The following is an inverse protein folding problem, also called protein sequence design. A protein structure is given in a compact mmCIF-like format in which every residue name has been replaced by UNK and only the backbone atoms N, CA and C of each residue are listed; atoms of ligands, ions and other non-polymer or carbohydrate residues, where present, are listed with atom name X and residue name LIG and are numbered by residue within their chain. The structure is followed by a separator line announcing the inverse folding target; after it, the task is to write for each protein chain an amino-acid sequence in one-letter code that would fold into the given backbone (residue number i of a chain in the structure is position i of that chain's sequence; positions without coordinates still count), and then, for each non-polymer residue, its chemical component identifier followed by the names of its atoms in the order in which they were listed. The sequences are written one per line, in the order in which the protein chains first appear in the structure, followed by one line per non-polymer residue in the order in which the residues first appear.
data_IF_135496662988
#
_entry.id   IF_135496662988
#
_cell.length_a   1.000
_cell.length_b   1.000
_cell.length_c   1.000
_cell.angle_alpha   90.00
_cell.angle_beta   90.00
_cell.angle_gamma   90.00
#
_symmetry.space_group_name_H-M   'P 1'
#
loop_
_entity.id
_entity.type
_entity.pdbx_description
1 polymer ?
#
# COMPACT_ATOMS: atom_id res chain seq x y z
N UNK A 1 7.45 -11.59 -9.25
CA UNK A 1 6.16 -11.20 -7.94
C UNK A 1 5.27 -11.64 -8.46
N UNK A 2 4.45 -12.55 -6.85
CA UNK A 2 3.51 -13.31 -7.04
C UNK A 2 1.85 -12.37 -6.31
N UNK A 3 1.15 -12.45 -6.91
CA UNK A 3 -0.51 -11.50 -6.80
C UNK A 3 -1.21 -12.23 -6.64
N UNK A 4 -2.28 -12.63 -5.82
CA UNK A 4 -3.62 -13.31 -5.49
C UNK A 4 -4.42 -12.66 -5.19
N UNK A 5 -5.90 -12.98 -5.92
CA UNK A 5 -7.27 -12.17 -5.82
C UNK A 5 -7.62 -13.27 -4.39
N UNK A 6 -8.43 -11.99 -3.73
CA UNK A 6 -9.06 -12.76 -2.07
C UNK A 6 -10.29 -12.76 -2.36
N UNK A 7 -10.87 -14.11 -1.97
CA UNK A 7 -12.48 -14.22 -1.55
C UNK A 7 -12.75 -14.14 0.03
N UNK A 8 -13.81 -13.51 0.31
CA UNK A 8 -14.24 -14.04 1.79
C UNK A 8 -13.96 -15.13 2.65
N UNK A 9 -14.69 -16.58 1.50
CA UNK A 9 -14.93 -17.78 2.15
C UNK A 9 -13.12 -18.19 1.94
N UNK A 10 -12.24 -17.56 1.28
CA UNK A 10 -10.89 -17.79 1.78
C UNK A 10 -10.44 -17.34 2.69
N UNK A 11 -11.00 -16.70 3.71
CA UNK A 11 -10.25 -15.98 5.02
C UNK A 11 -9.62 -14.67 4.74
N UNK A 12 -9.88 -14.26 3.46
CA UNK A 12 -9.28 -12.90 2.67
C UNK A 12 -8.65 -13.21 1.49
N UNK A 13 -7.75 -14.26 1.54
CA UNK A 13 -7.11 -14.56 0.22
C UNK A 13 -6.31 -15.98 0.80
N UNK A 14 -6.60 -17.46 -0.74
CA UNK A 14 -6.37 -18.62 -0.84
C UNK A 14 -4.74 -18.74 -0.45
N UNK A 15 -3.67 -17.81 -1.05
CA UNK A 15 -2.46 -18.18 -1.22
C UNK A 15 -1.54 -17.73 -0.26
N UNK A 16 -2.15 -15.82 -0.53
CA UNK A 16 -1.33 -14.97 0.67
C UNK A 16 -2.29 -13.89 1.29
N UNK A 17 -2.15 -15.07 2.99
CA UNK A 17 -3.13 -14.57 4.03
C UNK A 17 -2.12 -13.96 5.10
N UNK A 18 -2.89 -12.91 6.14
CA UNK A 18 -2.71 -13.03 7.38
C UNK A 18 -3.12 -13.93 8.57
N UNK A 19 -2.55 -14.08 9.38
CA UNK A 19 -2.46 -15.52 9.93
C UNK A 19 -2.57 -14.65 11.92
N UNK A 20 -2.15 -13.91 11.63
CA UNK A 20 -1.99 -12.47 12.52
C UNK A 20 -1.72 -11.30 12.60
N UNK A 21 -1.46 -9.95 13.11
CA UNK A 21 -0.79 -9.06 12.43
C UNK A 21 0.80 -8.99 12.50
N UNK A 22 1.45 -10.11 12.78
CA UNK A 22 3.01 -9.99 12.37
C UNK A 22 3.26 -11.35 11.73
N UNK A 23 2.46 -11.93 11.02
CA UNK A 23 2.44 -13.19 10.03
C UNK A 23 1.81 -13.37 9.19
N UNK A 24 2.06 -13.84 8.00
CA UNK A 24 1.57 -14.42 7.08
C UNK A 24 1.65 -15.47 6.49
N UNK A 25 0.48 -16.27 6.44
CA UNK A 25 0.58 -17.65 5.80
C UNK A 25 0.65 -17.61 4.07
N UNK A 26 1.49 -18.30 3.55
CA UNK A 26 1.77 -18.12 2.11
C UNK A 26 1.61 -19.93 1.62
N UNK A 27 1.24 -20.16 0.51
CA UNK A 27 0.96 -21.22 -0.19
C UNK A 27 2.37 -21.21 -1.08
N UNK A 28 3.15 -21.97 -0.78
CA UNK A 28 4.63 -22.63 -1.58
C UNK A 28 4.21 -23.74 -2.76
N UNK A 29 4.97 -24.04 -3.66
CA UNK A 29 5.40 -25.39 -4.36
C UNK A 29 6.32 -25.80 -3.63
N UNK A 30 6.69 -26.80 -3.71
CA UNK A 30 7.61 -27.75 -3.21
C UNK A 30 8.10 -28.37 -4.47
N UNK A 31 9.97 -28.65 -4.04
CA UNK A 31 10.39 -29.31 -5.45
C UNK A 31 9.90 -30.36 -5.80
N UNK A 32 9.10 -31.01 -5.45
CA UNK A 32 8.03 -32.15 -5.70
C UNK A 32 6.38 -31.97 -6.18
N UNK A 33 6.32 -30.77 -6.56
CA UNK A 33 5.32 -30.01 -6.98
C UNK A 33 4.04 -30.28 -5.77
N UNK A 34 4.40 -30.31 -4.75
CA UNK A 34 3.66 -30.52 -3.68
C UNK A 34 3.13 -28.84 -3.03
N UNK A 35 1.79 -29.28 -2.33
CA UNK A 35 1.38 -27.19 -1.69
C UNK A 35 1.73 -27.71 -0.59
N UNK A 36 2.37 -26.75 -0.13
CA UNK A 36 2.23 -26.55 1.28
C UNK A 36 2.13 -24.72 1.69
N UNK A 37 2.13 -24.58 2.70
CA UNK A 37 1.33 -23.25 3.52
C UNK A 37 2.90 -23.12 4.67
N UNK A 38 3.37 -22.31 4.55
CA UNK A 38 4.20 -21.51 5.11
C UNK A 38 4.22 -20.66 5.71
N UNK A 39 4.17 -20.45 6.96
CA UNK A 39 4.15 -18.93 8.16
C UNK A 39 5.88 -17.58 8.19
N UNK A 40 5.36 -16.85 7.52
CA UNK A 40 6.35 -16.12 7.50
C UNK A 40 6.09 -14.76 8.25
N UNK A 41 7.06 -14.73 9.44
CA UNK A 41 6.86 -13.27 10.11
C UNK A 41 7.01 -12.18 9.80
N UNK A 42 6.06 -11.28 9.55
CA UNK A 42 6.25 -10.02 9.17
C UNK A 42 6.76 -8.60 10.28
N UNK A 43 6.37 -7.28 9.67
CA UNK A 43 6.48 -6.56 11.10
C UNK A 43 5.81 -5.25 10.16
N UNK A 44 4.81 -5.15 10.68
CA UNK A 44 3.93 -4.06 10.14
C UNK A 44 4.74 -2.52 10.13
N UNK A 45 4.45 -1.79 9.31
CA UNK A 45 4.77 -0.20 10.00
C UNK A 45 3.70 0.25 11.11
N UNK A 46 4.38 0.73 12.02
CA UNK A 46 3.19 1.02 13.31
C UNK A 46 2.51 2.04 13.32
N UNK A 47 2.08 2.71 12.08
CA UNK A 47 1.36 3.75 11.30
C UNK A 47 0.07 2.54 10.87
N UNK A 48 0.48 1.55 10.17
CA UNK A 48 -0.46 0.72 9.65
C UNK A 48 -0.88 -0.65 10.93
N UNK A 49 -0.53 -0.41 11.97
CA UNK A 49 -1.27 -1.85 13.06
C UNK A 49 -2.40 -1.95 12.97
N UNK A 50 -3.10 -0.84 13.20
CA UNK A 50 -4.99 -0.96 13.10
C UNK A 50 -5.45 -1.45 11.90
N UNK A 51 -5.05 -0.69 10.62
CA UNK A 51 -5.17 -1.23 9.43
C UNK A 51 -5.05 -2.58 9.48
N UNK A 52 -4.39 -3.01 9.41
CA UNK A 52 -3.41 -4.56 9.65
C UNK A 52 -4.82 -5.42 10.38
N UNK A 53 -4.88 -5.15 11.64
CA UNK A 53 -5.20 -5.77 12.75
C UNK A 53 -7.04 -5.45 12.29
N UNK A 54 -7.68 -4.92 11.69
CA UNK A 54 -9.09 -4.68 11.36
C UNK A 54 -9.24 -5.69 10.01
N UNK A 55 -8.10 -5.57 9.29
CA UNK A 55 -8.19 -6.42 7.96
C UNK A 55 -7.69 -7.51 8.30
N UNK A 56 -6.99 -8.25 9.55
CA UNK A 56 -6.93 -9.38 9.94
C UNK A 56 -8.46 -10.21 10.36
N UNK A 57 -8.78 -9.17 11.30
CA UNK A 57 -10.38 -9.93 11.79
C UNK A 57 -11.20 -10.20 11.04
N UNK A 58 -11.41 -9.06 10.16
CA UNK A 58 -12.31 -9.03 8.98
C UNK A 58 -11.97 -10.07 8.16
N UNK A 59 -11.25 -10.92 7.76
CA UNK A 59 -10.61 -11.91 6.67
C UNK A 59 -10.96 -13.11 7.55
N UNK A 60 -10.15 -13.36 8.64
CA UNK A 60 -10.32 -14.55 9.23
C UNK A 60 -11.71 -14.85 9.69
N UNK A 61 -12.65 -13.57 9.61
CA UNK A 61 -14.18 -13.78 10.22
C UNK A 61 -14.75 -14.24 8.56
N UNK A 62 -14.19 -14.29 7.91
CA UNK A 62 -14.62 -14.70 6.48
C UNK A 62 -15.61 -13.04 5.93
N UNK A 63 -15.76 -12.14 6.43
CA UNK A 63 -16.49 -11.21 5.91
C UNK A 63 -15.60 -10.15 4.99
N UNK A 64 -14.48 -10.52 4.77
CA UNK A 64 -13.51 -9.61 3.58
C UNK A 64 -12.75 -10.46 3.17
N UNK A 65 -12.85 -10.43 1.70
CA UNK A 65 -11.44 -10.80 0.78
C UNK A 65 -10.75 -9.99 0.59
N UNK A 66 -9.29 -10.23 0.44
CA UNK A 66 -8.78 -9.19 -0.03
C UNK A 66 -7.77 -9.34 -0.91
N UNK A 67 -7.15 -8.82 -1.84
CA UNK A 67 -5.93 -9.31 -2.65
C UNK A 67 -4.50 -8.77 -1.62
N UNK A 68 -3.66 -9.58 -2.14
CA UNK A 68 -2.20 -9.78 -1.63
C UNK A 68 -1.48 -10.16 -2.45
N UNK A 69 -0.42 -9.46 -2.44
CA UNK A 69 1.33 -9.35 -3.11
C UNK A 69 2.39 -9.64 -2.41
N UNK A 70 3.13 -11.03 -3.03
CA UNK A 70 4.54 -10.80 -2.84
C UNK A 70 5.78 -10.63 -3.71
N UNK A 71 6.41 -9.82 -3.41
CA UNK A 71 7.63 -9.27 -3.87
C UNK A 71 8.94 -9.51 -3.57
N UNK A 72 9.62 -10.45 -3.91
CA UNK A 72 10.92 -10.67 -3.29
C UNK A 72 11.76 -9.71 -4.51
N UNK A 73 12.34 -9.26 -3.04
CA UNK A 73 13.66 -7.91 -3.37
C UNK A 73 14.08 -8.19 -3.74
N UNK A 74 15.18 -9.11 -2.56
CA UNK A 74 16.77 -9.84 -2.93
C UNK A 74 16.28 -11.56 -2.78
N UNK A 75 17.70 -11.87 -3.75
CA UNK A 75 17.68 -13.25 -3.63
C UNK A 75 18.52 -14.23 -3.25
N UNK A 76 19.24 -14.88 -2.09
CA UNK A 76 20.40 -15.42 -2.38
C UNK A 76 20.29 -17.16 -1.97
N UNK A 77 21.19 -18.24 -2.49
CA UNK A 77 21.10 -19.52 -2.07
C UNK A 77 19.90 -19.81 -1.09
N UNK A 78 19.76 -19.43 0.39
CA UNK A 78 19.38 -19.45 1.00
C UNK A 78 18.29 -18.31 1.78
N UNK A 79 18.31 -17.05 1.34
CA UNK A 79 17.52 -16.30 2.07
C UNK A 79 16.96 -15.35 0.83
N UNK A 80 15.75 -14.61 1.06
CA UNK A 80 15.30 -13.88 0.17
C UNK A 80 14.58 -12.83 1.46
N UNK A 81 14.48 -11.64 0.97
CA UNK A 81 14.26 -10.54 1.47
C UNK A 81 12.58 -10.69 0.81
N UNK A 82 11.47 -10.68 1.29
CA UNK A 82 9.80 -10.11 0.76
C UNK A 82 9.63 -9.46 1.72
N UNK A 83 8.51 -8.55 0.58
CA UNK A 83 7.69 -7.73 0.75
C UNK A 83 6.46 -8.03 0.52
N UNK A 84 5.65 -8.48 1.52
CA UNK A 84 4.06 -8.61 1.48
C UNK A 84 3.32 -7.07 1.48
N UNK A 85 2.63 -6.65 -0.06
CA UNK A 85 1.62 -6.10 0.30
C UNK A 85 0.24 -6.26 0.07
N UNK A 86 -1.01 -5.87 0.99
CA UNK A 86 -2.04 -5.77 1.14
C UNK A 86 -3.19 -5.17 0.53
N UNK A 87 -3.71 -4.93 -0.75
CA UNK A 87 -5.12 -3.94 -0.93
C UNK A 87 -6.05 -4.04 -0.17
N UNK A 88 -6.15 -2.83 0.61
CA UNK A 88 -6.99 -2.61 1.77
C UNK A 88 -8.47 -1.78 0.86
N UNK A 89 -9.53 -2.28 1.57
CA UNK A 89 -10.55 -1.31 1.26
C UNK A 89 -10.47 0.41 1.79
N UNK A 90 -10.64 1.28 0.64
CA UNK A 90 -10.41 2.81 1.18
C UNK A 90 -10.76 3.33 2.64
N UNK A 91 -12.10 2.49 3.13
CA UNK A 91 -12.83 3.13 3.93
C UNK A 91 -12.53 2.54 5.18
N UNK A 92 -11.76 1.13 5.61
CA UNK A 92 -10.79 0.57 6.46
C UNK A 92 -9.80 1.54 6.36
N UNK A 93 -8.77 1.94 5.82
CA UNK A 93 -7.78 2.72 5.64
C UNK A 93 -8.18 3.92 6.49
N UNK A 94 -8.96 5.04 5.70
CA UNK A 94 -9.56 6.09 6.24
C UNK A 94 -10.29 5.90 7.12
N UNK A 95 -10.51 5.17 8.24
CA UNK A 95 -11.08 4.76 9.63
C UNK A 95 -10.09 5.20 10.55
N UNK A 96 -8.57 4.56 10.37
CA UNK A 96 -7.66 4.66 11.06
C UNK A 96 -6.51 5.39 10.35
N UNK A 97 -6.71 6.20 9.72
CA UNK A 97 -5.78 7.14 8.93
C UNK A 97 -6.69 8.49 8.60
N UNK A 98 -7.65 8.96 9.37
CA UNK A 98 -8.53 10.27 9.25
C UNK A 98 -7.04 10.88 9.40
N UNK A 99 -7.13 12.35 9.35
CA UNK A 99 -5.95 13.25 9.97
C UNK A 99 -7.22 14.06 10.71
N UNK A 100 -8.02 14.78 10.52
CA UNK A 100 -9.52 15.04 10.86
C UNK A 100 -10.69 14.55 11.28
N UNK A 101 -11.55 14.54 12.04
CA UNK A 101 -13.03 13.91 12.29
C UNK A 101 -13.93 14.75 11.15
N UNK A 102 -13.81 15.88 11.50
CA UNK A 102 -14.26 16.67 10.69
C UNK A 102 -13.45 17.66 9.55
N UNK A 103 -14.45 17.88 8.29
CA UNK A 103 -13.65 18.58 7.62
C UNK A 103 -13.66 19.94 7.53
N UNK A 104 -12.03 20.22 7.74
CA UNK A 104 -12.15 21.80 8.37
C UNK A 104 -12.05 23.01 7.07
N UNK A 105 -12.52 22.44 6.16
CA UNK A 105 -12.35 23.12 4.72
C UNK A 105 -13.53 22.59 3.87
N UNK A 106 -14.59 23.51 2.93
CA UNK A 106 -15.52 23.00 2.09
C UNK A 106 -15.16 22.84 0.95
N UNK A 107 -13.83 23.56 0.50
CA UNK A 107 -12.96 23.10 -0.94
C UNK A 107 -13.02 22.15 -1.52
N UNK A 108 -13.36 21.36 -2.98
CA UNK A 108 -12.46 20.70 -3.15
C UNK A 108 -11.04 20.15 -3.86
N UNK A 109 -10.13 19.51 -3.19
CA UNK A 109 -8.25 19.50 -3.67
C UNK A 109 -8.28 17.89 -4.37
N UNK A 110 -8.03 18.53 -5.53
CA UNK A 110 -7.17 17.45 -6.69
C UNK A 110 -5.66 17.18 -6.63
N UNK A 111 -5.33 16.31 -6.44
CA UNK A 111 -4.06 16.29 -6.78
C UNK A 111 -3.71 14.75 -7.69
N UNK A 112 -2.90 15.56 -9.00
CA UNK A 112 -2.38 14.57 -9.92
C UNK A 112 -0.61 14.81 -9.70
N UNK A 113 -0.07 13.33 -9.49
CA UNK A 113 1.25 12.85 -8.79
C UNK A 113 1.79 12.41 -10.29
N UNK A 114 2.98 13.00 -10.50
CA UNK A 114 3.78 12.18 -11.44
C UNK A 114 4.98 12.44 -11.12
N UNK A 115 6.29 11.56 -11.74
CA UNK A 115 7.34 11.72 -11.61
C UNK A 115 8.34 12.49 -11.75
N UNK A 116 8.07 13.56 -12.62
CA UNK A 116 8.27 14.30 -12.67
C UNK A 116 7.17 16.02 -12.67
N UNK A 117 6.46 15.94 -12.00
CA UNK A 117 5.55 17.19 -11.72
C UNK A 117 4.42 16.84 -10.61
N UNK A 118 4.11 17.55 -9.54
CA UNK A 118 2.84 17.75 -9.02
C UNK A 118 1.86 18.47 -9.28
N UNK A 119 0.33 18.20 -9.86
CA UNK A 119 -0.38 19.00 -9.86
C UNK A 119 -1.64 19.16 -8.70
N UNK A 120 -1.67 20.43 -8.81
CA UNK A 120 -2.80 21.04 -7.38
C UNK A 120 -3.85 21.53 -7.84
N UNK A 121 -5.28 21.45 -7.86
CA UNK A 121 -6.37 22.01 -8.18
C UNK A 121 -6.94 22.40 -6.82
N UNK A 122 -7.66 23.35 -6.57
CA UNK A 122 -8.48 23.86 -5.35
C UNK A 122 -10.04 23.93 -6.17
N UNK A 123 -10.88 23.27 -5.85
CA UNK A 123 -12.60 23.72 -6.58
C UNK A 123 -12.85 24.18 -5.29
N UNK A 124 -14.17 24.64 -5.64
CA UNK A 124 -15.47 25.32 -4.76
C UNK A 124 -16.60 23.86 -4.92
N UNK A 125 -17.31 23.58 -3.73
CA UNK A 125 -18.22 22.99 -3.88
C UNK A 125 -19.13 22.59 -5.36
N UNK A 126 -19.65 24.16 -5.45
CA UNK A 126 -20.05 24.13 -6.94
C UNK A 126 -19.03 23.88 -7.98
N UNK A 127 -17.68 23.50 -8.16
CA UNK A 127 -16.89 23.14 -9.14
C UNK A 127 -16.43 24.37 -9.88
N UNK A 128 -16.29 25.35 -9.30
CA UNK A 128 -15.86 26.72 -9.78
C UNK A 128 -14.00 26.50 -9.00
N UNK A 129 -13.40 27.08 -10.56
CA UNK A 129 -11.50 26.59 -10.14
C UNK A 129 -11.17 28.47 -9.19
N UNK A 130 -10.67 27.90 -7.90
CA UNK A 130 -10.16 28.90 -6.77
C UNK A 130 -8.94 28.92 -6.67
N UNK A 131 -8.07 27.46 -7.35
CA UNK A 131 -6.48 27.83 -7.41
C UNK A 131 -6.06 26.46 -8.21
N UNK A 132 -4.60 26.72 -8.64
CA UNK A 132 -4.17 25.78 -8.95
C UNK A 132 -2.45 25.85 -8.81
N UNK A 133 -1.77 24.78 -8.52
CA UNK A 133 -0.32 24.96 -8.89
C UNK A 133 0.28 23.80 -9.26
N UNK A 134 1.15 23.96 -9.76
CA UNK A 134 2.29 22.96 -10.75
C UNK A 134 3.46 23.23 -9.84
N UNK A 135 3.88 21.81 -9.21
CA UNK A 135 5.84 21.76 -9.12
C UNK A 135 6.11 21.10 -10.25
N UNK A 136 7.40 21.57 -10.48
CA UNK A 136 8.20 20.50 -11.29
C UNK A 136 9.89 19.70 -10.96
N UNK A 137 9.85 18.96 -11.20
CA UNK A 137 10.78 18.11 -10.32
C UNK A 137 11.99 17.86 -11.64
N UNK A 138 12.65 18.73 -12.50
CA UNK A 138 13.40 18.43 -13.28
C UNK A 138 14.58 17.76 -13.24
N UNK A 139 15.11 17.40 -11.70
CA UNK A 139 16.27 16.49 -11.36
C UNK A 139 15.43 15.13 -11.44
N UNK A 140 14.60 14.44 -11.37
CA UNK A 140 13.82 13.41 -12.11
C UNK A 140 13.77 12.46 -13.50
N UNK A 141 14.20 14.14 -14.41
CA UNK A 141 13.98 13.49 -16.14
C UNK A 141 15.47 13.82 -16.68
N UNK A 142 16.16 14.52 -16.08
CA UNK A 142 17.66 14.70 -16.28
C UNK A 142 18.14 13.52 -16.84
N UNK A 143 18.73 13.38 -17.62
CA UNK A 143 20.22 12.52 -18.05
C UNK A 143 21.06 12.65 -17.04
N UNK A 144 21.84 11.36 -16.30
CA UNK A 144 22.91 11.70 -15.41
C UNK A 144 22.54 11.43 -14.17
N UNK A 145 21.50 11.37 -13.97
CA UNK A 145 21.06 11.74 -12.29
C UNK A 145 20.94 10.15 -11.40
N UNK A 146 21.38 9.78 -10.69
CA UNK A 146 21.64 8.94 -10.03
C UNK A 146 20.21 8.19 -9.53
N UNK A 147 19.84 6.50 -9.94
CA UNK A 147 18.18 6.09 -9.62
C UNK A 147 18.44 5.91 -8.19
N UNK A 148 19.60 5.81 -7.47
CA UNK A 148 19.26 5.68 -6.05
C UNK A 148 18.90 7.16 -5.26
N UNK A 149 19.31 8.65 -6.05
CA UNK A 149 18.66 9.60 -5.18
C UNK A 149 17.10 10.03 -5.77
N UNK A 150 16.61 9.67 -6.61
CA UNK A 150 14.90 9.39 -7.01
C UNK A 150 14.06 8.88 -5.43
N UNK A 151 14.77 8.36 -5.02
CA UNK A 151 13.60 7.96 -3.69
C UNK A 151 13.77 8.66 -1.87
N UNK A 152 14.41 9.51 -2.12
CA UNK A 152 15.34 10.24 -0.73
C UNK A 152 14.85 11.98 -0.83
N UNK A 153 14.01 12.04 -1.28
CA UNK A 153 13.52 13.23 -0.69
C UNK A 153 12.21 13.19 -0.58
N UNK A 154 12.24 13.82 0.83
CA UNK A 154 11.06 13.45 1.96
C UNK A 154 10.95 15.01 1.84
N UNK A 155 9.37 15.23 1.83
CA UNK A 155 8.57 16.22 1.84
C UNK A 155 8.78 17.26 3.63
N UNK A 156 10.07 18.21 2.98
CA UNK A 156 10.16 18.99 4.20
C UNK A 156 9.88 20.28 4.03
N UNK A 157 9.74 20.91 2.62
CA UNK A 157 9.67 21.96 1.34
C UNK A 157 8.11 22.47 1.39
N UNK A 158 7.45 21.81 1.66
CA UNK A 158 5.89 21.73 1.06
C UNK A 158 4.53 22.25 2.54
N UNK A 159 5.10 22.65 3.90
CA UNK A 159 4.34 22.74 4.73
C UNK A 159 4.88 24.33 4.72
#
# INVERSE_FOLDING_TARGET
MLESIGDRLDRGDRIIRLSSLNEVKVVVFTKNYGIERIRVPIKPLKTHTEVIKELYELGSSKLLGYNARCIIREYRKNRALVKFQFIVPVEIYLKHRKVYDNLKGINIVGIDWNSDRANLVIVSPKGELLDYKTWWFPETTSHGYPRIARRTKTITDII
#
